data_IF_159865441147
#
_entry.id   IF_159865441147
#
_cell.length_a   1.000
_cell.length_b   1.000
_cell.length_c   1.000
_cell.angle_alpha   90.00
_cell.angle_beta   90.00
_cell.angle_gamma   90.00
#
_symmetry.space_group_name_H-M   'P 1'
#
loop_
_entity.id
_entity.type
_entity.pdbx_description
1 polymer ?
#
# COMPACT_ATOMS: atom_id res chain seq x y z
N UNK A 1 -24.09 -20.68 50.20
CA UNK A 1 -24.75 -19.52 51.35
C UNK A 1 -24.54 -18.97 49.88
N UNK A 2 -25.98 -18.32 49.24
CA UNK A 2 -26.85 -17.47 49.81
C UNK A 2 -26.30 -15.86 49.23
N UNK A 3 -26.67 -15.23 48.31
CA UNK A 3 -26.14 -13.91 47.38
C UNK A 3 -28.23 -13.09 48.83
N UNK A 4 -27.70 -12.10 48.36
CA UNK A 4 -29.19 -10.94 49.11
C UNK A 4 -29.02 -9.76 47.68
N UNK A 5 -29.94 -10.22 47.06
CA UNK A 5 -30.64 -8.61 46.45
C UNK A 5 -31.20 -8.03 47.52
N UNK A 6 -31.48 -6.84 47.22
CA UNK A 6 -32.39 -5.72 47.52
C UNK A 6 -32.78 -5.00 46.34
N UNK A 7 -33.76 -4.65 45.91
CA UNK A 7 -34.92 -4.14 44.68
C UNK A 7 -35.21 -2.57 45.85
N UNK A 8 -35.04 -1.47 44.84
CA UNK A 8 -36.31 -0.71 44.84
C UNK A 8 -37.02 0.15 45.65
N UNK A 9 -37.25 1.45 45.79
CA UNK A 9 -38.04 2.56 46.01
C UNK A 9 -37.78 3.77 45.44
N UNK A 10 -38.04 4.28 44.31
CA UNK A 10 -39.32 4.79 43.67
C UNK A 10 -39.64 5.59 44.26
N UNK A 11 -40.10 6.79 44.07
CA UNK A 11 -41.20 7.91 44.30
C UNK A 11 -41.49 8.97 42.93
N UNK A 12 -42.26 9.11 42.18
CA UNK A 12 -42.59 9.93 41.24
C UNK A 12 -43.93 10.56 41.81
N UNK A 13 -43.87 11.94 41.02
CA UNK A 13 -45.09 13.16 40.54
C UNK A 13 -44.72 13.90 39.40
N UNK A 14 -45.25 13.60 38.02
CA UNK A 14 -46.69 13.56 37.24
C UNK A 14 -47.16 15.14 37.56
N UNK A 15 -47.35 15.66 36.59
CA UNK A 15 -48.51 16.16 36.13
C UNK A 15 -48.73 15.97 34.62
N UNK A 16 -50.01 16.18 34.34
CA UNK A 16 -50.41 15.93 32.51
C UNK A 16 -50.92 17.48 31.56
N UNK A 17 -50.77 17.21 30.32
CA UNK A 17 -52.30 17.38 29.70
C UNK A 17 -51.82 17.00 28.39
N UNK A 18 -52.72 15.62 28.17
CA UNK A 18 -53.47 15.80 26.60
C UNK A 18 -53.08 16.04 25.44
N UNK A 19 -53.54 14.89 24.64
CA UNK A 19 -53.63 15.67 22.98
C UNK A 19 -53.57 14.33 22.00
N UNK A 20 -54.54 13.78 21.85
CA UNK A 20 -55.23 12.34 20.69
C UNK A 20 -54.68 13.22 19.16
N UNK A 21 -53.88 11.79 18.46
CA UNK A 21 -54.12 11.91 17.04
C UNK A 21 -53.31 10.77 16.51
N UNK A 22 -54.10 9.77 15.69
CA UNK A 22 -53.73 8.49 15.09
C UNK A 22 -52.97 9.59 13.73
N UNK A 23 -51.86 8.47 13.30
CA UNK A 23 -51.73 8.17 11.93
C UNK A 23 -49.62 8.87 12.03
N UNK A 24 -49.18 7.39 11.34
CA UNK A 24 -48.35 7.33 10.55
C UNK A 24 -47.22 8.45 10.02
N UNK A 25 -46.20 9.60 10.29
CA UNK A 25 -45.40 9.94 9.03
C UNK A 25 -44.07 10.04 10.03
N UNK A 26 -43.24 9.64 9.23
CA UNK A 26 -41.52 9.61 9.34
C UNK A 26 -41.02 10.46 9.34
N UNK A 27 -40.38 11.19 10.09
CA UNK A 27 -39.12 12.28 9.94
C UNK A 27 -37.83 11.35 9.32
N UNK A 28 -37.43 11.93 7.82
CA UNK A 28 -36.58 12.52 7.19
C UNK A 28 -35.86 11.79 7.43
N UNK A 29 -35.07 10.50 6.74
CA UNK A 29 -33.68 11.09 6.24
C UNK A 29 -34.15 10.04 4.78
N UNK A 30 -34.75 10.69 4.08
CA UNK A 30 -35.48 10.06 2.47
C UNK A 30 -34.39 10.27 1.50
N UNK A 31 -33.37 9.81 1.01
CA UNK A 31 -33.64 8.75 -0.27
C UNK A 31 -35.12 9.79 -0.44
N UNK A 32 -34.39 10.24 -1.85
CA UNK A 32 -35.15 10.70 -2.71
C UNK A 32 -34.71 9.66 -3.88
N UNK A 33 -36.25 9.38 -4.36
CA UNK A 33 -37.50 8.59 -5.18
C UNK A 33 -37.01 7.97 -6.69
N UNK A 34 -37.33 7.22 -6.68
CA UNK A 34 -38.00 6.25 -7.61
C UNK A 34 -38.20 6.51 -9.02
N UNK A 35 -37.15 7.10 -10.14
CA UNK A 35 -37.24 7.76 -11.45
C UNK A 35 -38.73 6.70 -12.28
N UNK A 36 -39.78 7.48 -12.03
CA UNK A 36 -41.03 6.60 -12.56
C UNK A 36 -41.09 6.86 -14.42
N UNK A 37 -40.13 7.94 -14.84
CA UNK A 37 -40.17 8.15 -16.50
C UNK A 37 -38.74 8.17 -16.47
N UNK A 38 -38.61 6.67 -17.65
CA UNK A 38 -36.97 6.29 -17.74
C UNK A 38 -36.55 7.10 -18.77
N UNK A 39 -37.80 8.09 -19.50
CA UNK A 39 -37.00 8.90 -20.67
C UNK A 39 -36.20 9.70 -20.14
N UNK A 40 -36.50 10.67 -19.33
CA UNK A 40 -35.85 11.94 -18.67
C UNK A 40 -34.36 11.27 -17.52
N UNK A 41 -34.33 10.25 -17.70
CA UNK A 41 -33.05 9.63 -16.95
C UNK A 41 -31.75 9.61 -18.29
N UNK A 42 -31.93 9.95 -19.22
CA UNK A 42 -30.48 9.56 -20.39
C UNK A 42 -29.76 10.99 -20.42
N UNK A 43 -30.09 12.43 -19.92
CA UNK A 43 -29.95 13.60 -20.34
C UNK A 43 -28.36 13.93 -19.33
N UNK A 44 -28.61 13.35 -17.95
CA UNK A 44 -27.83 13.70 -16.95
C UNK A 44 -26.60 12.57 -16.44
N UNK A 45 -25.59 11.68 -17.52
CA UNK A 45 -24.93 11.12 -17.59
C UNK A 45 -24.84 9.82 -16.73
N UNK A 46 -25.03 8.75 -17.44
CA UNK A 46 -25.39 7.97 -16.57
C UNK A 46 -24.02 6.87 -15.75
N UNK A 47 -24.33 6.18 -15.02
CA UNK A 47 -23.19 4.79 -14.65
C UNK A 47 -24.35 3.06 -14.80
N UNK A 48 -23.66 3.28 -15.77
CA UNK A 48 -23.83 1.71 -16.13
C UNK A 48 -23.46 0.83 -14.63
N UNK A 49 -24.38 -0.04 -13.85
CA UNK A 49 -23.58 -1.13 -13.10
C UNK A 49 -24.69 -2.16 -13.60
N UNK A 50 -24.23 -3.28 -14.66
CA UNK A 50 -24.77 -4.23 -14.68
C UNK A 50 -25.39 -5.05 -13.12
N UNK A 51 -26.28 -5.03 -13.06
CA UNK A 51 -27.13 -5.66 -12.31
C UNK A 51 -28.30 -6.83 -12.76
N UNK A 52 -28.10 -8.08 -13.24
CA UNK A 52 -29.12 -9.37 -13.46
C UNK A 52 -29.71 -9.57 -12.27
N UNK A 53 -31.08 -9.00 -12.33
CA UNK A 53 -32.03 -8.82 -10.92
C UNK A 53 -33.04 -11.25 -11.26
N UNK A 54 -32.30 -11.82 -10.31
CA UNK A 54 -33.05 -13.00 -10.11
C UNK A 54 -34.26 -12.75 -8.90
N UNK A 55 -35.24 -12.97 -10.19
CA UNK A 55 -36.60 -12.78 -9.11
C UNK A 55 -37.15 -14.48 -8.21
N UNK A 56 -36.79 -14.12 -6.75
CA UNK A 56 -37.36 -15.87 -6.14
C UNK A 56 -38.25 -15.00 -4.93
N UNK A 57 -39.62 -15.04 -5.02
CA UNK A 57 -40.50 -14.65 -4.26
C UNK A 57 -40.08 -15.41 -2.34
N UNK A 58 -39.04 -14.30 -1.70
CA UNK A 58 -39.29 -14.63 -0.42
C UNK A 58 -37.97 -13.54 0.64
N UNK A 59 -38.19 -12.60 -0.08
CA UNK A 59 -37.83 -11.19 -0.09
C UNK A 59 -36.01 -10.74 0.01
N UNK A 60 -35.68 -10.04 0.30
CA UNK A 60 -34.26 -9.44 -0.08
C UNK A 60 -33.30 -10.21 1.18
N UNK A 61 -32.86 -11.48 1.30
CA UNK A 61 -31.75 -12.12 2.54
C UNK A 61 -30.83 -11.31 1.58
N UNK A 62 -29.79 -10.63 2.69
CA UNK A 62 -28.42 -10.66 2.10
C UNK A 62 -27.53 -11.44 2.83
N UNK A 63 -27.39 -12.88 2.20
CA UNK A 63 -26.21 -13.87 2.35
C UNK A 63 -25.07 -13.22 1.75
N UNK A 64 -24.28 -12.83 2.73
CA UNK A 64 -22.83 -12.55 2.45
C UNK A 64 -22.00 -14.02 2.20
N UNK A 65 -22.04 -14.56 1.36
CA UNK A 65 -21.27 -15.63 0.78
C UNK A 65 -19.66 -15.17 0.41
N UNK A 66 -19.41 -15.77 1.49
CA UNK A 66 -17.70 -15.39 2.07
C UNK A 66 -17.04 -16.90 0.71
N UNK A 67 -16.88 -16.40 -0.50
CA UNK A 67 -15.82 -16.98 -0.72
C UNK A 67 -15.71 -16.52 -2.48
N UNK A 68 -14.95 -15.52 -2.90
CA UNK A 68 -14.38 -14.86 -4.62
C UNK A 68 -13.32 -14.29 -4.07
N UNK A 69 -12.07 -15.06 -3.86
CA UNK A 69 -10.82 -14.59 -4.46
C UNK A 69 -10.58 -13.94 -6.06
N UNK A 70 -10.19 -12.85 -5.50
CA UNK A 70 -10.47 -11.31 -6.41
C UNK A 70 -9.59 -10.59 -5.99
N UNK A 71 -8.23 -10.61 -5.61
CA UNK A 71 -7.11 -10.01 -5.49
C UNK A 71 -6.67 -9.33 -6.36
N UNK A 72 -7.48 -8.02 -6.79
CA UNK A 72 -7.38 -6.94 -7.50
C UNK A 72 -5.38 -6.42 -7.45
N UNK A 73 -4.94 -6.37 -8.68
CA UNK A 73 -3.10 -6.05 -7.98
C UNK A 73 -3.47 -4.49 -7.68
N UNK A 74 -2.82 -4.78 -6.28
CA UNK A 74 -3.12 -3.43 -5.55
C UNK A 74 -1.73 -2.07 -6.50
N UNK A 75 -2.43 -0.98 -6.80
CA UNK A 75 -1.89 -0.47 -7.88
C UNK A 75 -0.30 -0.02 -7.10
N UNK A 76 0.57 -0.03 -8.13
CA UNK A 76 1.85 -0.56 -7.66
C UNK A 76 2.72 0.40 -7.48
N UNK A 77 1.80 1.67 -8.35
CA UNK A 77 1.91 3.55 -8.79
C UNK A 77 1.55 4.53 -7.45
N UNK A 78 0.83 3.75 -6.52
CA UNK A 78 -0.26 4.24 -5.81
C UNK A 78 0.51 4.93 -4.63
N UNK A 79 0.17 5.55 -4.11
CA UNK A 79 1.08 6.33 -2.64
C UNK A 79 1.44 5.67 -1.44
N UNK A 80 2.23 5.08 -1.21
CA UNK A 80 2.68 4.55 -0.38
C UNK A 80 2.95 5.63 0.91
N UNK A 81 2.12 5.71 2.14
CA UNK A 81 2.49 6.66 2.89
C UNK A 81 3.43 6.83 3.95
N UNK A 82 4.54 8.07 3.80
CA UNK A 82 5.35 7.81 5.15
C UNK A 82 5.37 6.91 5.97
N UNK A 83 6.56 6.54 6.12
CA UNK A 83 7.03 5.91 7.86
C UNK A 83 6.56 6.90 8.77
N UNK A 84 6.21 6.35 9.65
CA UNK A 84 5.55 6.94 11.18
C UNK A 84 6.76 8.01 11.71
N UNK A 85 8.01 7.54 11.89
CA UNK A 85 9.14 7.90 12.24
C UNK A 85 10.35 8.25 10.81
N UNK A 86 11.26 8.85 10.96
CA UNK A 86 12.73 9.19 10.68
C UNK A 86 13.75 8.04 10.92
N UNK A 87 13.32 7.44 11.60
CA UNK A 87 13.91 6.56 12.24
C UNK A 87 13.35 5.09 11.59
N UNK A 88 12.22 4.75 11.61
CA UNK A 88 11.68 3.95 10.35
C UNK A 88 12.02 3.93 9.33
N UNK A 89 12.03 5.03 8.57
CA UNK A 89 12.14 5.48 7.43
C UNK A 89 13.98 5.19 7.01
N UNK A 90 14.40 5.41 8.15
CA UNK A 90 16.21 5.23 7.86
C UNK A 90 16.56 3.53 7.81
N UNK A 91 15.92 2.71 8.71
CA UNK A 91 15.80 1.48 8.40
C UNK A 91 15.38 0.90 7.29
N UNK A 92 14.52 1.25 7.19
CA UNK A 92 13.45 0.79 5.36
C UNK A 92 14.16 1.02 4.43
N UNK A 93 14.95 2.57 4.74
CA UNK A 93 15.71 2.78 3.18
C UNK A 93 16.94 1.77 3.50
N UNK A 94 17.99 1.77 4.18
CA UNK A 94 18.78 0.85 4.54
C UNK A 94 18.78 -0.61 4.35
N UNK A 95 17.51 -1.14 4.27
CA UNK A 95 16.79 -2.39 3.76
C UNK A 95 16.51 -2.55 2.30
N UNK A 96 15.94 -1.63 2.02
CA UNK A 96 16.06 -1.68 0.64
C UNK A 96 17.51 -1.25 -0.18
N UNK A 97 18.15 -0.48 0.19
CA UNK A 97 19.67 -0.45 -0.01
C UNK A 97 19.71 -2.46 -0.07
N UNK A 98 20.07 -2.85 0.92
CA UNK A 98 20.57 -4.33 1.19
C UNK A 98 19.94 -5.16 0.11
N UNK A 99 19.05 -5.10 0.26
CA UNK A 99 18.13 -5.83 -0.82
C UNK A 99 18.76 -5.62 -2.19
N UNK A 100 18.28 -4.90 -2.24
CA UNK A 100 18.72 -4.25 -4.22
C UNK A 100 20.22 -4.49 -4.88
N UNK A 101 21.83 -4.53 -3.26
CA UNK A 101 22.86 -4.29 -3.59
C UNK A 101 23.03 -6.43 -3.78
N UNK A 102 22.21 -6.99 -2.52
CA UNK A 102 22.53 -8.58 -2.40
C UNK A 102 22.15 -9.14 -3.96
N UNK A 103 20.84 -8.81 -4.16
CA UNK A 103 20.19 -9.23 -5.81
C UNK A 103 20.82 -8.53 -6.79
N UNK A 104 21.25 -7.80 -6.81
CA UNK A 104 22.30 -7.54 -7.98
C UNK A 104 23.25 -8.17 -8.03
N UNK A 105 24.18 -8.16 -7.17
CA UNK A 105 25.56 -9.07 -6.93
C UNK A 105 25.09 -11.05 -7.39
N UNK A 106 23.82 -10.95 -6.69
CA UNK A 106 23.76 -12.37 -7.24
C UNK A 106 23.25 -12.57 -8.69
N UNK A 107 22.46 -11.93 -9.21
CA UNK A 107 22.71 -11.78 -10.81
C UNK A 107 23.85 -11.69 -11.88
N UNK A 108 25.38 -10.94 -10.98
CA UNK A 108 26.19 -10.98 -11.48
C UNK A 108 27.06 -12.18 -11.30
N UNK A 109 26.54 -12.85 -10.00
CA UNK A 109 26.95 -13.98 -10.26
C UNK A 109 26.53 -15.49 -10.69
N UNK A 110 25.26 -14.83 -11.50
CA UNK A 110 24.27 -15.46 -12.48
C UNK A 110 24.39 -15.54 -13.82
N UNK A 111 25.72 -14.26 -13.92
CA UNK A 111 25.93 -14.96 -15.46
C UNK A 111 25.16 -14.04 -16.46
N UNK A 112 24.87 -12.55 -15.78
CA UNK A 112 23.72 -11.95 -16.78
C UNK A 112 24.19 -11.09 -17.28
N UNK A 113 24.37 -10.52 -18.63
CA UNK A 113 25.22 -9.75 -19.84
C UNK A 113 24.41 -8.52 -20.39
N UNK A 114 25.45 -7.98 -20.99
CA UNK A 114 25.10 -6.82 -21.60
C UNK A 114 24.61 -5.21 -20.92
N UNK A 115 23.24 -5.28 -20.91
CA UNK A 115 22.71 -4.38 -20.13
C UNK A 115 22.25 -4.67 -18.78
N UNK A 116 21.91 -6.07 -18.98
CA UNK A 116 21.24 -6.66 -17.30
C UNK A 116 22.64 -6.30 -16.75
N UNK A 117 23.69 -6.39 -16.66
CA UNK A 117 24.99 -6.44 -16.31
C UNK A 117 25.84 -5.12 -16.09
N UNK A 118 25.53 -4.83 -16.87
CA UNK A 118 25.45 -3.01 -16.67
C UNK A 118 24.96 -2.28 -15.43
N UNK A 119 23.72 -2.80 -15.17
CA UNK A 119 22.47 -2.05 -14.79
C UNK A 119 22.94 -2.71 -13.44
N UNK A 120 23.22 -3.84 -13.22
CA UNK A 120 23.81 -4.46 -11.59
C UNK A 120 24.97 -4.09 -10.88
N UNK A 121 25.65 -3.84 -11.90
CA UNK A 121 26.73 -2.99 -11.63
C UNK A 121 26.59 -1.67 -11.10
N UNK A 122 25.73 -0.66 -11.43
CA UNK A 122 24.97 0.77 -11.44
C UNK A 122 24.54 0.20 -9.66
N UNK A 123 23.89 -0.62 -9.51
CA UNK A 123 23.01 -0.93 -8.28
C UNK A 123 24.03 -1.15 -7.21
N UNK A 124 24.23 -1.84 -7.68
CA UNK A 124 25.53 -2.24 -6.22
C UNK A 124 26.44 -0.79 -6.22
N UNK A 125 27.01 -0.15 -6.86
CA UNK A 125 27.45 0.80 -6.85
C UNK A 125 27.12 1.86 -6.11
N UNK A 126 25.82 2.37 -6.51
CA UNK A 126 24.90 3.54 -5.95
C UNK A 126 24.36 3.17 -4.74
N UNK A 127 23.71 1.83 -4.80
CA UNK A 127 23.05 1.25 -3.83
C UNK A 127 24.27 1.43 -1.83
N UNK A 128 25.19 1.25 -2.84
CA UNK A 128 26.30 1.11 -1.44
C UNK A 128 26.80 2.43 -0.95
N UNK A 129 26.82 3.20 -1.89
CA UNK A 129 27.20 4.80 -1.91
C UNK A 129 25.86 5.42 -1.17
N UNK A 130 24.54 4.92 -1.07
CA UNK A 130 23.75 6.34 -0.49
C UNK A 130 23.71 5.11 0.88
N UNK A 131 23.85 3.51 1.12
CA UNK A 131 23.94 2.96 2.59
C UNK A 131 24.82 3.84 3.23
N UNK A 132 26.50 4.18 2.46
CA UNK A 132 27.46 5.18 3.09
C UNK A 132 26.54 6.29 3.64
N UNK A 133 25.88 6.90 2.85
CA UNK A 133 25.78 8.88 2.73
C UNK A 133 24.27 8.58 4.33
N UNK A 134 23.44 7.33 4.59
CA UNK A 134 22.52 7.38 5.19
C UNK A 134 22.90 6.85 6.44
N UNK A 135 24.12 5.80 6.31
CA UNK A 135 24.88 5.69 7.95
C UNK A 135 25.33 6.80 8.55
N UNK A 136 25.88 7.94 8.23
CA UNK A 136 26.15 8.94 8.74
C UNK A 136 25.36 9.66 9.02
N UNK A 137 23.89 9.87 9.06
CA UNK A 137 22.75 10.83 9.37
C UNK A 137 22.59 9.66 10.26
N UNK A 138 22.41 8.69 10.25
CA UNK A 138 21.69 7.26 11.19
C UNK A 138 22.39 7.47 12.78
N UNK A 139 24.22 7.44 12.30
CA UNK A 139 24.67 7.60 13.95
C UNK A 139 24.55 8.98 14.32
N UNK A 140 24.53 10.33 13.78
CA UNK A 140 24.07 11.22 14.49
C UNK A 140 22.53 11.34 15.03
N UNK A 141 21.52 10.06 14.93
CA UNK A 141 20.60 10.12 15.45
C UNK A 141 20.50 9.10 16.22
N UNK A 142 21.54 8.40 16.47
CA UNK A 142 21.55 7.02 17.03
C UNK A 142 20.24 6.18 16.44
N UNK A 143 20.60 6.12 15.23
CA UNK A 143 19.07 4.74 14.54
C UNK A 143 20.17 3.97 14.02
N UNK A 144 19.93 2.90 14.59
CA UNK A 144 20.50 1.45 14.34
C UNK A 144 20.17 0.88 12.70
N UNK A 145 20.94 0.86 11.75
CA UNK A 145 20.41 0.27 10.67
C UNK A 145 20.38 -0.93 10.46
N UNK A 146 19.56 -1.37 9.71
CA UNK A 146 19.43 -3.27 9.38
C UNK A 146 20.69 -3.70 8.75
N UNK A 147 21.74 -4.72 9.17
CA UNK A 147 22.73 -4.98 8.56
C UNK A 147 22.73 -5.95 7.13
N UNK A 148 21.54 -6.00 6.61
CA UNK A 148 20.93 -7.64 5.92
C UNK A 148 20.03 -6.99 5.12
N UNK A 149 19.35 -7.63 4.51
CA UNK A 149 18.09 -8.14 3.10
C UNK A 149 17.06 -8.34 4.49
N UNK A 150 15.65 -7.74 4.19
CA UNK A 150 14.52 -8.17 4.91
C UNK A 150 14.65 -9.73 4.80
N UNK A 151 13.50 -10.03 5.50
CA UNK A 151 12.75 -11.59 5.04
C UNK A 151 11.96 -11.69 3.81
N UNK A 152 11.51 -10.64 3.35
CA UNK A 152 10.94 -10.54 2.08
C UNK A 152 11.88 -10.77 0.62
N UNK A 153 12.48 -10.00 1.17
CA UNK A 153 13.92 -10.38 -0.35
C UNK A 153 14.83 -11.09 -0.19
N UNK A 154 14.87 -11.95 1.03
CA UNK A 154 15.46 -13.22 1.27
C UNK A 154 14.90 -14.17 0.42
N UNK A 155 13.72 -14.32 0.78
CA UNK A 155 12.96 -15.57 -0.21
C UNK A 155 12.87 -15.25 -1.10
N UNK A 156 12.82 -14.14 -2.45
CA UNK A 156 12.74 -13.51 -3.48
C UNK A 156 13.97 -14.39 -3.69
N UNK A 157 15.03 -13.83 -3.10
CA UNK A 157 16.81 -14.44 -3.63
C UNK A 157 16.87 -15.85 -3.26
N UNK A 158 16.27 -16.35 -2.74
CA UNK A 158 16.16 -17.91 -2.80
C UNK A 158 15.06 -18.58 -4.04
N UNK A 159 14.31 -18.29 -4.35
CA UNK A 159 13.58 -18.16 -5.29
C UNK A 159 14.72 -18.26 -6.66
N UNK A 160 15.11 -16.68 -6.64
CA UNK A 160 15.92 -16.33 -7.75
C UNK A 160 17.10 -17.32 -8.06
N UNK A 161 17.66 -17.73 -7.09
CA UNK A 161 18.60 -18.31 -7.16
C UNK A 161 18.19 -19.74 -7.62
N UNK A 162 17.31 -20.51 -7.85
CA UNK A 162 16.94 -21.67 -8.92
C UNK A 162 16.52 -21.20 -10.09
N UNK A 163 16.30 -20.07 -10.22
CA UNK A 163 16.35 -19.36 -12.07
C UNK A 163 17.62 -20.07 -12.45
N UNK A 164 17.45 -19.78 -13.89
CA UNK A 164 19.00 -19.19 -15.28
C UNK A 164 18.63 -18.28 -16.13
N UNK A 165 19.34 -17.84 -16.56
CA UNK A 165 19.28 -17.44 -18.42
C UNK A 165 18.55 -16.26 -18.08
N UNK A 166 17.63 -16.82 -19.38
CA UNK A 166 16.70 -15.36 -19.46
C UNK A 166 15.63 -15.48 -18.62
N UNK A 167 15.34 -16.33 -17.88
CA UNK A 167 14.37 -16.47 -16.88
C UNK A 167 14.33 -15.87 -15.42
N UNK A 168 15.97 -16.03 -15.21
CA UNK A 168 16.71 -15.24 -14.08
C UNK A 168 16.83 -13.67 -14.71
N UNK A 169 17.18 -13.52 -15.73
CA UNK A 169 16.77 -12.16 -16.27
C UNK A 169 15.69 -11.56 -16.07
N UNK A 170 15.39 -11.66 -16.61
CA UNK A 170 13.26 -11.28 -16.46
C UNK A 170 12.90 -10.90 -14.82
N UNK A 171 13.52 -12.06 -14.46
CA UNK A 171 12.33 -12.07 -12.70
C UNK A 171 13.51 -11.10 -11.61
N UNK A 172 15.21 -11.15 -11.94
CA UNK A 172 15.80 -9.87 -11.86
C UNK A 172 15.20 -8.49 -12.12
N UNK A 173 15.04 -7.99 -13.20
CA UNK A 173 14.69 -6.84 -13.66
C UNK A 173 13.27 -6.12 -13.55
N UNK A 174 11.97 -7.80 -13.43
CA UNK A 174 11.01 -7.02 -12.91
C UNK A 174 10.60 -6.50 -11.24
N UNK A 175 11.51 -7.76 -10.85
CA UNK A 175 11.85 -7.22 -8.93
C UNK A 175 12.69 -5.77 -9.01
N UNK A 176 13.79 -5.34 -9.69
CA UNK A 176 14.02 -3.67 -9.62
C UNK A 176 13.37 -3.42 -9.67
N UNK A 177 12.23 -3.27 -10.87
CA UNK A 177 10.66 -2.31 -11.41
C UNK A 177 9.99 -1.84 -10.46
N UNK A 178 9.77 -3.24 -9.42
CA UNK A 178 9.19 -3.48 -8.33
C UNK A 178 9.24 -2.44 -7.24
N UNK A 179 10.99 -2.71 -6.66
CA UNK A 179 11.36 -2.14 -5.56
C UNK A 179 11.44 -0.37 -5.93
N UNK A 180 11.88 -0.33 -6.98
CA UNK A 180 12.39 1.33 -6.86
C UNK A 180 11.16 2.16 -7.69
N UNK A 181 10.03 1.25 -7.89
CA UNK A 181 8.81 2.13 -7.66
C UNK A 181 8.20 2.34 -6.53
N UNK A 182 8.05 1.23 -5.32
CA UNK A 182 8.04 1.63 -3.71
C UNK A 182 8.71 2.12 -3.18
N UNK A 183 10.25 2.48 -3.18
CA UNK A 183 11.21 3.01 -2.87
C UNK A 183 10.61 4.68 -3.30
N UNK A 184 10.68 4.97 -4.49
CA UNK A 184 10.50 6.24 -5.13
C UNK A 184 8.99 7.13 -4.18
N UNK A 185 7.92 5.77 -3.93
CA UNK A 185 6.78 6.40 -3.62
C UNK A 185 7.03 6.74 -2.17
N UNK A 186 7.62 5.62 -1.63
CA UNK A 186 8.25 6.18 0.03
C UNK A 186 9.07 7.03 -0.14
N UNK A 187 9.96 7.53 -0.74
CA UNK A 187 10.49 8.84 -0.73
C UNK A 187 10.08 10.16 -0.58
N UNK A 188 8.95 10.08 -2.16
CA UNK A 188 8.26 11.20 -2.05
C UNK A 188 7.12 11.79 -1.03
N UNK A 189 6.64 10.32 -0.73
CA UNK A 189 5.85 10.67 0.45
C UNK A 189 6.58 11.37 1.88
N UNK A 190 7.85 10.23 2.53
CA UNK A 190 8.38 11.08 3.81
C UNK A 190 9.32 12.57 3.46
N UNK A 191 9.39 12.75 2.10
CA UNK A 191 9.91 14.26 1.81
C UNK A 191 8.98 15.02 2.48
N UNK A 192 7.82 14.77 1.95
CA UNK A 192 6.49 15.74 2.57
C UNK A 192 6.50 15.94 4.13
N UNK A 193 6.62 14.98 4.45
CA UNK A 193 6.32 14.38 5.95
C UNK A 193 7.58 15.40 6.82
N UNK A 194 8.61 14.69 6.48
CA UNK A 194 10.01 14.72 7.46
C UNK A 194 10.12 16.47 7.61
N UNK A 195 10.83 17.01 8.77
CA UNK A 195 10.91 18.72 9.03
C UNK A 195 12.32 18.22 9.14
N UNK A 196 13.37 17.32 9.01
CA UNK A 196 14.87 16.71 9.36
C UNK A 196 15.22 16.99 8.48
N UNK A 197 16.07 18.10 8.05
CA UNK A 197 16.72 18.80 7.13
C UNK A 197 18.00 17.98 6.49
N UNK A 198 18.86 16.72 7.28
CA UNK A 198 19.52 15.92 7.14
C UNK A 198 18.97 14.89 6.05
N UNK A 199 17.63 14.63 6.79
CA UNK A 199 16.73 13.55 6.28
C UNK A 199 16.30 13.84 4.68
N UNK A 200 15.58 15.52 4.26
CA UNK A 200 15.12 15.87 3.39
C UNK A 200 16.37 16.04 2.56
N UNK A 201 17.81 16.16 2.90
CA UNK A 201 18.85 16.48 1.88
C UNK A 201 19.09 14.93 1.63
N UNK A 202 19.31 13.98 2.40
CA UNK A 202 19.29 12.28 1.99
C UNK A 202 18.37 12.30 0.93
N UNK A 203 16.62 12.71 1.04
CA UNK A 203 16.24 12.07 0.13
C UNK A 203 16.15 12.98 -1.37
N UNK A 204 16.45 14.40 -0.97
CA UNK A 204 16.61 15.08 -2.05
C UNK A 204 18.09 14.75 -3.24
N UNK A 205 18.69 13.74 -2.48
CA UNK A 205 20.07 13.45 -3.44
C UNK A 205 19.64 11.98 -4.11
N UNK A 206 18.78 10.86 -3.23
CA UNK A 206 19.10 9.91 -3.33
C UNK A 206 17.63 9.85 -4.69
N UNK A 207 16.53 10.49 -4.49
CA UNK A 207 15.17 10.08 -5.57
C UNK A 207 15.77 9.97 -6.72
N UNK A 208 16.46 11.40 -7.12
CA UNK A 208 16.72 11.25 -9.03
C UNK A 208 17.71 10.54 -9.14
N UNK A 209 18.08 9.60 -8.66
CA UNK A 209 19.17 7.71 -8.70
C UNK A 209 17.84 7.13 -8.97
N UNK A 210 17.24 6.93 -7.82
CA UNK A 210 16.02 5.77 -8.00
C UNK A 210 15.05 6.04 -9.05
N UNK A 211 14.76 7.16 -9.29
CA UNK A 211 14.02 7.42 -10.91
C UNK A 211 14.59 7.33 -12.29
N UNK A 212 16.11 7.64 -12.36
CA UNK A 212 16.64 6.54 -13.19
C UNK A 212 16.93 5.29 -13.13
N UNK A 213 17.14 5.12 -12.20
CA UNK A 213 17.22 2.99 -12.46
C UNK A 213 16.00 2.49 -12.50
N UNK A 214 14.42 3.18 -12.04
CA UNK A 214 13.33 3.02 -12.46
C UNK A 214 13.31 2.88 -13.60
N UNK A 215 13.06 3.93 -14.38
CA UNK A 215 13.93 4.47 -16.22
C UNK A 215 14.19 2.59 -16.79
N UNK A 216 15.18 2.79 -16.25
CA UNK A 216 16.40 1.63 -16.85
C UNK A 216 15.53 0.57 -16.68
N UNK A 217 15.34 0.17 -15.37
CA UNK A 217 14.26 -1.22 -15.57
C UNK A 217 13.42 -1.25 -16.23
N UNK A 218 12.27 -0.84 -15.81
CA UNK A 218 11.41 -0.39 -16.90
C UNK A 218 11.36 -0.36 -18.65
N UNK A 219 12.91 0.08 -19.00
CA UNK A 219 13.29 0.12 -20.77
C UNK A 219 13.80 -1.64 -20.26
N UNK A 220 14.34 -2.37 -19.51
CA UNK A 220 14.58 -3.14 -20.19
C UNK A 220 13.50 -4.57 -19.98
N UNK A 221 12.94 -4.54 -18.95
CA UNK A 221 11.14 -5.06 -19.19
C UNK A 221 10.93 -4.92 -19.76
N UNK A 222 10.46 -4.28 -20.72
CA UNK A 222 9.71 -4.11 -22.32
C UNK A 222 10.35 -4.40 -23.29
N UNK A 223 11.87 -4.68 -23.22
CA UNK A 223 12.38 -5.89 -24.80
C UNK A 223 12.36 -7.12 -24.46
#
# INVERSE_FOLDING_TARGET
MKKPLFSCLLLAATLSLAGCGDGNKRTDGTAGEAVSDMDKAADEGGVQADATVIDNEAGPTVTANADSSGAMPADAAGPTAPHSTDAEFMQSAAASDQNEIQLSKLALEKGVSGMAKEHANMMVKDHTKSTADLKVIAGKKNVVLPPDMDAEHKAIAAEMRKLSGKEFEKKYLDQMVTDHQKTLNTLKAHQAMTKDADVQGFIGKVMPVVQNHLDMSKKHAAM
#
